data_IF_651100933796
#
_entry.id   IF_651100933796
#
_cell.length_a   1.000
_cell.length_b   1.000
_cell.length_c   1.000
_cell.angle_alpha   90.00
_cell.angle_beta   90.00
_cell.angle_gamma   90.00
#
_symmetry.space_group_name_H-M   'P 1'
#
loop_
_entity.id
_entity.type
_entity.pdbx_description
1 polymer ?
#
# COMPACT_ATOMS: atom_id res chain seq x y z
N UNK A 1 61.70 22.68 -43.31
CA UNK A 1 60.72 21.49 -43.52
C UNK A 1 61.49 20.07 -43.56
N UNK A 2 61.77 18.83 -42.58
CA UNK A 2 62.23 17.88 -43.07
C UNK A 2 61.05 17.35 -43.02
N UNK A 3 60.83 16.41 -44.02
CA UNK A 3 59.11 15.70 -44.03
C UNK A 3 59.47 14.26 -44.27
N UNK A 4 60.79 13.78 -44.84
CA UNK A 4 61.40 12.80 -44.74
C UNK A 4 63.03 12.36 -45.87
N UNK A 5 63.47 11.37 -45.26
CA UNK A 5 64.97 11.54 -45.28
C UNK A 5 66.04 11.85 -43.73
N UNK A 6 67.19 11.22 -43.74
CA UNK A 6 68.07 11.52 -42.46
C UNK A 6 69.03 13.10 -42.56
N UNK A 7 69.06 13.75 -41.52
CA UNK A 7 69.87 14.80 -41.75
C UNK A 7 71.26 14.76 -41.68
N UNK A 8 71.57 13.68 -41.20
CA UNK A 8 73.11 13.18 -41.00
C UNK A 8 73.38 11.63 -41.80
N UNK A 9 72.51 11.41 -42.94
CA UNK A 9 73.05 10.14 -43.60
C UNK A 9 74.15 10.65 -44.30
N UNK A 10 74.77 9.43 -44.53
CA UNK A 10 76.68 9.43 -45.10
C UNK A 10 75.84 9.52 -46.57
N UNK A 11 74.61 8.74 -47.38
CA UNK A 11 74.07 8.31 -48.49
C UNK A 11 73.39 9.84 -49.12
N UNK A 12 74.31 10.28 -50.47
CA UNK A 12 73.36 11.90 -50.36
C UNK A 12 71.88 11.28 -50.73
N UNK A 13 71.38 10.02 -51.00
CA UNK A 13 70.21 9.44 -51.36
C UNK A 13 68.73 9.40 -50.37
N UNK A 14 69.55 9.56 -49.01
CA UNK A 14 68.50 9.78 -47.77
C UNK A 14 68.82 10.87 -47.12
N UNK A 15 69.69 11.92 -47.77
CA UNK A 15 70.01 13.11 -47.30
C UNK A 15 69.10 13.78 -47.34
N UNK A 16 68.24 14.53 -45.97
CA UNK A 16 66.81 15.67 -46.34
C UNK A 16 67.78 16.84 -46.31
N UNK A 17 68.51 17.33 -46.93
CA UNK A 17 69.19 18.90 -47.28
C UNK A 17 70.08 18.57 -48.42
N UNK A 18 69.93 19.30 -49.64
CA UNK A 18 71.21 19.88 -50.19
C UNK A 18 72.15 19.88 -49.98
N UNK A 19 73.28 19.81 -50.66
CA UNK A 19 74.46 20.16 -50.18
C UNK A 19 74.66 21.89 -50.32
N UNK A 20 74.17 22.09 -50.81
CA UNK A 20 73.95 23.75 -50.76
C UNK A 20 73.92 24.14 -49.66
N UNK A 21 72.39 23.43 -48.67
CA UNK A 21 72.63 23.97 -47.28
C UNK A 21 73.62 23.73 -46.03
N UNK A 22 73.86 22.58 -46.71
CA UNK A 22 74.81 22.12 -45.38
C UNK A 22 76.48 22.01 -45.79
N UNK A 23 76.69 23.02 -46.93
CA UNK A 23 78.26 23.36 -47.06
C UNK A 23 78.26 25.08 -47.04
N UNK A 24 79.05 25.84 -46.43
CA UNK A 24 79.37 27.75 -46.51
C UNK A 24 79.78 27.49 -47.84
N UNK A 25 80.00 28.67 -48.28
CA UNK A 25 80.92 29.38 -49.26
C UNK A 25 82.29 29.55 -49.18
N UNK A 26 82.74 29.14 -47.66
CA UNK A 26 84.02 29.16 -47.54
C UNK A 26 84.88 27.48 -47.21
N UNK A 27 83.52 26.29 -47.90
CA UNK A 27 84.03 25.07 -47.67
C UNK A 27 83.99 24.57 -46.57
N UNK A 28 83.02 25.02 -45.35
CA UNK A 28 82.99 25.08 -43.94
C UNK A 28 81.75 23.99 -44.05
N UNK A 29 81.65 23.03 -42.92
CA UNK A 29 79.98 22.14 -43.06
C UNK A 29 79.28 22.83 -42.29
N UNK A 30 78.16 23.27 -42.31
CA UNK A 30 77.29 23.88 -41.58
C UNK A 30 75.47 22.64 -41.38
N UNK A 31 75.34 22.46 -40.01
CA UNK A 31 73.83 21.85 -40.47
C UNK A 31 72.94 22.93 -40.23
N UNK A 32 72.49 22.32 -41.06
CA UNK A 32 71.25 23.37 -41.26
C UNK A 32 69.70 23.38 -40.36
N UNK A 33 69.43 24.44 -39.58
CA UNK A 33 67.76 24.31 -38.28
C UNK A 33 67.13 23.61 -39.22
N UNK A 34 66.49 23.18 -38.96
CA UNK A 34 65.19 22.86 -40.13
C UNK A 34 63.77 22.30 -38.81
N UNK A 35 62.50 22.63 -39.36
CA UNK A 35 61.54 21.80 -38.34
C UNK A 35 61.03 20.47 -38.96
N UNK A 36 61.51 19.43 -38.49
CA UNK A 36 61.47 17.81 -38.13
C UNK A 36 59.51 17.89 -38.13
N UNK A 37 58.98 17.41 -39.55
CA UNK A 37 57.25 16.75 -39.12
C UNK A 37 57.33 15.19 -39.26
N UNK A 38 58.53 14.45 -38.81
CA UNK A 38 58.49 13.15 -38.95
C UNK A 38 57.90 12.99 -37.68
N UNK A 39 57.06 11.63 -37.70
CA UNK A 39 56.10 11.18 -36.12
C UNK A 39 57.00 10.86 -35.01
N UNK A 40 58.13 10.56 -34.98
CA UNK A 40 59.45 10.44 -34.30
C UNK A 40 60.22 11.52 -33.42
N UNK A 41 60.11 12.67 -34.58
CA UNK A 41 61.25 13.87 -34.07
C UNK A 41 59.82 14.95 -33.70
N UNK A 42 59.72 16.24 -34.02
CA UNK A 42 58.96 17.33 -33.76
C UNK A 42 57.51 17.03 -34.02
N UNK A 43 56.78 15.86 -35.23
CA UNK A 43 55.99 15.82 -35.27
C UNK A 43 54.97 16.96 -36.25
N UNK A 44 53.67 16.84 -36.77
CA UNK A 44 53.53 17.83 -37.78
C UNK A 44 52.86 19.00 -36.75
N UNK A 45 52.54 19.16 -35.62
CA UNK A 45 52.08 20.29 -34.75
C UNK A 45 53.35 20.80 -34.77
N UNK A 46 54.52 20.74 -34.14
CA UNK A 46 55.77 21.40 -33.61
C UNK A 46 56.11 21.93 -35.05
N UNK A 47 56.73 21.37 -35.57
CA UNK A 47 57.32 21.58 -36.82
C UNK A 47 56.33 23.02 -37.86
N UNK A 48 55.17 22.61 -37.42
CA UNK A 48 54.38 23.97 -38.36
C UNK A 48 54.45 24.55 -37.42
N UNK A 49 54.78 25.17 -35.72
CA UNK A 49 55.43 26.29 -35.13
C UNK A 49 55.98 26.46 -35.17
N UNK A 50 57.33 25.83 -35.04
CA UNK A 50 58.53 26.05 -35.67
C UNK A 50 58.69 27.21 -37.10
N UNK A 51 58.08 26.46 -38.09
CA UNK A 51 58.60 27.03 -39.32
C UNK A 51 57.39 28.70 -39.16
N UNK A 52 56.36 28.92 -38.56
CA UNK A 52 55.79 29.73 -38.38
C UNK A 52 56.55 31.10 -37.56
N UNK A 53 56.73 30.49 -36.73
CA UNK A 53 58.05 31.24 -35.32
C UNK A 53 59.10 31.74 -36.28
N UNK A 54 59.77 31.17 -36.81
CA UNK A 54 60.85 31.43 -38.03
C UNK A 54 60.57 32.90 -39.14
N UNK A 55 59.37 31.80 -39.27
CA UNK A 55 58.72 33.11 -40.77
C UNK A 55 58.43 34.41 -40.06
N UNK A 56 58.21 34.68 -38.90
CA UNK A 56 57.54 35.81 -37.91
C UNK A 56 58.58 36.71 -37.27
N UNK A 57 60.04 36.18 -37.07
CA UNK A 57 61.27 36.06 -35.95
C UNK A 57 60.78 36.46 -34.66
N UNK A 58 59.83 35.29 -34.44
CA UNK A 58 59.97 34.98 -32.25
C UNK A 58 59.81 34.19 -32.02
N UNK A 59 60.17 33.69 -30.85
CA UNK A 59 60.68 32.45 -30.07
C UNK A 59 59.62 32.01 -30.12
N UNK A 60 59.79 30.32 -30.12
CA UNK A 60 59.20 29.11 -30.68
C UNK A 60 58.42 29.16 -29.42
N UNK A 61 58.82 29.61 -27.73
CA UNK A 61 58.31 29.24 -26.62
C UNK A 61 57.20 30.60 -26.16
N UNK A 62 57.43 31.25 -26.89
CA UNK A 62 56.19 32.65 -26.65
C UNK A 62 55.24 31.83 -27.82
N UNK A 63 55.44 31.29 -29.07
CA UNK A 63 53.54 30.75 -29.97
C UNK A 63 53.58 29.88 -29.05
N UNK A 64 54.19 28.80 -28.46
CA UNK A 64 53.68 27.66 -27.33
C UNK A 64 53.21 28.00 -26.22
N UNK A 65 53.35 29.28 -25.69
CA UNK A 65 52.69 29.52 -24.43
C UNK A 65 51.42 30.44 -24.46
N UNK A 66 51.23 31.07 -25.95
CA UNK A 66 50.36 31.72 -26.51
C UNK A 66 49.15 31.03 -26.63
N UNK A 67 49.72 29.71 -27.64
CA UNK A 67 48.21 28.59 -27.76
C UNK A 67 47.95 27.68 -26.75
N UNK A 68 48.85 27.33 -25.15
CA UNK A 68 48.83 26.70 -24.38
C UNK A 68 47.42 27.86 -23.68
N UNK A 69 47.91 29.10 -23.32
CA UNK A 69 47.03 30.11 -22.51
C UNK A 69 45.51 30.10 -23.25
N UNK A 70 45.84 30.11 -24.38
CA UNK A 70 44.23 30.13 -25.21
C UNK A 70 43.27 29.05 -25.33
N UNK A 71 43.86 27.82 -25.57
CA UNK A 71 43.22 26.68 -24.85
C UNK A 71 42.98 26.43 -23.65
N UNK A 72 43.86 26.87 -22.69
CA UNK A 72 43.33 26.84 -21.20
C UNK A 72 42.32 27.91 -20.81
N UNK A 73 41.92 29.09 -21.83
CA UNK A 73 40.85 29.85 -21.82
C UNK A 73 40.18 29.34 -22.06
N UNK A 74 39.97 28.58 -22.96
CA UNK A 74 38.44 28.00 -23.71
C UNK A 74 38.07 26.90 -22.18
N UNK A 75 39.31 25.93 -22.17
CA UNK A 75 38.68 25.20 -21.03
C UNK A 75 37.82 25.49 -19.91
N UNK A 76 38.71 26.90 -19.46
CA UNK A 76 38.00 27.50 -18.23
C UNK A 76 36.75 27.52 -18.22
N UNK A 77 36.70 28.55 -19.51
CA UNK A 77 35.38 29.05 -20.04
C UNK A 77 34.10 27.57 -20.19
N UNK A 78 34.35 26.83 -20.85
CA UNK A 78 33.68 25.39 -21.26
C UNK A 78 33.70 24.95 -19.66
N UNK A 79 34.35 24.70 -18.61
CA UNK A 79 34.09 24.13 -17.07
C UNK A 79 33.01 24.81 -16.91
N UNK A 80 33.62 26.27 -16.33
CA UNK A 80 32.70 27.42 -15.57
C UNK A 80 31.36 27.31 -15.81
N UNK A 81 31.01 27.06 -17.92
CA UNK A 81 29.40 27.37 -18.00
C UNK A 81 28.90 26.17 -17.80
N UNK A 82 29.96 24.57 -17.97
CA UNK A 82 29.23 23.29 -17.27
C UNK A 82 28.76 23.40 -15.59
N UNK A 83 29.64 24.10 -14.79
CA UNK A 83 29.56 24.41 -13.75
C UNK A 83 28.58 24.73 -13.09
N UNK A 84 27.93 25.95 -14.32
CA UNK A 84 27.21 27.14 -13.67
C UNK A 84 25.58 26.43 -14.18
N UNK A 85 25.45 25.41 -15.08
CA UNK A 85 24.41 24.95 -15.38
C UNK A 85 24.37 23.68 -14.64
N UNK A 86 25.34 23.20 -14.07
CA UNK A 86 25.23 22.26 -12.82
C UNK A 86 24.69 22.57 -11.80
N UNK A 87 24.97 23.78 -11.20
CA UNK A 87 24.51 24.55 -10.09
C UNK A 87 23.04 24.96 -9.89
N UNK A 88 22.80 25.36 -11.71
CA UNK A 88 21.22 25.79 -11.63
C UNK A 88 20.29 24.20 -11.67
N UNK A 89 20.77 23.74 -12.54
CA UNK A 89 20.13 22.23 -12.52
C UNK A 89 19.93 21.48 -10.81
N UNK A 90 20.59 21.70 -10.57
CA UNK A 90 20.90 20.83 -8.91
C UNK A 90 20.07 21.78 -8.19
N UNK A 91 20.17 23.17 -8.22
CA UNK A 91 19.04 24.53 -7.63
C UNK A 91 17.53 23.75 -7.94
N UNK A 92 17.36 23.79 -9.46
CA UNK A 92 15.98 23.65 -10.05
C UNK A 92 15.65 22.14 -9.49
N UNK A 93 16.36 21.08 -9.26
CA UNK A 93 16.01 19.84 -8.85
C UNK A 93 15.59 19.96 -7.08
N UNK A 94 16.55 20.50 -6.08
CA UNK A 94 16.52 20.67 -4.92
C UNK A 94 15.00 21.84 -4.87
N UNK A 95 14.41 22.61 -5.75
CA UNK A 95 12.99 23.22 -5.45
C UNK A 95 12.01 22.47 -6.17
N UNK A 96 12.12 21.85 -6.65
CA UNK A 96 11.06 20.95 -7.97
C UNK A 96 11.02 19.64 -6.09
N UNK A 97 11.90 19.16 -5.76
CA UNK A 97 11.81 18.04 -4.96
C UNK A 97 10.81 18.92 -3.47
N UNK A 98 11.55 19.87 -3.38
CA UNK A 98 11.14 20.46 -1.91
C UNK A 98 9.17 21.13 -2.32
N UNK A 99 8.86 21.39 -3.66
CA UNK A 99 8.06 21.88 -3.38
C UNK A 99 6.82 20.69 -3.94
N UNK A 100 7.14 19.74 -4.32
CA UNK A 100 6.52 18.04 -4.76
C UNK A 100 6.57 18.10 -2.81
N UNK A 101 7.55 17.94 -1.79
CA UNK A 101 7.03 17.21 -0.64
C UNK A 101 5.88 18.32 0.15
N UNK A 102 6.23 19.33 -0.18
CA UNK A 102 5.10 20.55 0.43
C UNK A 102 3.91 20.66 -0.29
N UNK A 103 3.61 19.88 -1.76
CA UNK A 103 2.02 19.38 -2.22
C UNK A 103 2.07 18.29 -1.18
N UNK A 104 3.13 17.21 -1.51
CA UNK A 104 2.45 16.14 -0.33
C UNK A 104 2.17 15.99 1.06
N UNK A 105 2.53 16.72 1.94
CA UNK A 105 2.71 17.42 3.10
C UNK A 105 1.00 17.97 3.00
N UNK A 106 0.95 19.10 2.27
CA UNK A 106 -0.36 19.71 2.14
C UNK A 106 -2.11 18.72 1.97
N UNK A 107 -1.62 17.80 1.34
CA UNK A 107 -2.70 16.85 0.94
C UNK A 107 -2.70 15.85 1.56
N UNK A 108 -1.81 15.40 2.36
CA UNK A 108 -1.59 14.31 3.69
C UNK A 108 -2.26 14.93 4.80
N UNK A 109 -2.27 16.01 5.16
CA UNK A 109 -2.97 16.86 6.02
C UNK A 109 -4.38 17.04 5.89
N UNK A 110 -4.57 17.36 4.37
CA UNK A 110 -6.27 17.67 4.17
C UNK A 110 -6.45 16.11 4.20
N UNK A 111 -6.17 15.26 3.35
CA UNK A 111 -6.63 13.40 3.97
C UNK A 111 -6.84 13.23 5.18
N UNK A 112 -5.79 13.32 6.26
CA UNK A 112 -6.03 13.15 7.73
C UNK A 112 -7.25 13.98 8.46
N UNK A 113 -6.95 15.52 8.09
CA UNK A 113 -8.67 16.24 7.90
C UNK A 113 -9.92 15.84 8.01
N UNK A 114 -9.76 15.05 6.86
CA UNK A 114 -11.27 14.48 6.34
C UNK A 114 -11.42 13.25 6.96
N UNK A 115 -10.34 12.56 7.30
CA UNK A 115 -10.74 11.19 8.04
C UNK A 115 -11.00 11.61 9.60
N UNK A 116 -9.96 12.61 9.97
CA UNK A 116 -10.69 12.98 11.08
C UNK A 116 -12.06 13.49 11.75
N UNK A 117 -12.28 14.53 10.57
CA UNK A 117 -13.57 14.74 10.38
C UNK A 117 -15.08 14.30 10.02
N UNK A 118 -14.76 12.57 9.37
CA UNK A 118 -15.41 11.87 8.98
C UNK A 118 -15.66 10.61 10.21
N UNK A 119 -14.46 10.61 10.69
CA UNK A 119 -14.36 9.55 11.79
C UNK A 119 -14.79 9.85 13.39
N UNK A 120 -13.36 10.64 13.65
CA UNK A 120 -13.78 11.35 15.20
C UNK A 120 -15.11 12.12 15.57
N UNK A 121 -15.22 12.97 14.86
CA UNK A 121 -16.30 13.97 14.85
C UNK A 121 -17.51 13.31 14.61
N UNK A 122 -17.80 11.68 13.78
CA UNK A 122 -19.28 10.88 13.73
C UNK A 122 -19.34 10.38 15.26
N UNK A 123 -17.92 9.98 15.17
CA UNK A 123 -18.04 9.21 17.16
C UNK A 123 -19.03 10.39 18.15
N UNK A 124 -18.47 11.70 18.17
CA UNK A 124 -18.64 12.76 19.23
C UNK A 124 -20.44 13.06 18.39
N UNK A 125 -20.66 13.07 17.15
CA UNK A 125 -22.17 13.92 16.88
C UNK A 125 -23.25 12.63 16.93
N UNK A 126 -22.26 11.26 17.08
CA UNK A 126 -23.44 10.02 17.41
C UNK A 126 -23.90 10.26 18.93
N UNK A 127 -22.83 10.50 19.45
CA UNK A 127 -23.33 10.58 21.34
C UNK A 127 -24.42 11.95 21.76
N UNK A 128 -24.66 12.83 20.27
CA UNK A 128 -25.27 13.63 20.69
C UNK A 128 -26.24 13.46 20.16
N UNK A 129 -26.69 12.73 19.41
CA UNK A 129 -27.72 12.75 17.98
C UNK A 129 -27.62 13.05 17.16
N UNK A 130 -26.37 13.82 16.48
CA UNK A 130 -26.48 15.26 15.59
C UNK A 130 -25.88 14.56 14.30
N UNK A 131 -26.30 13.79 13.67
CA UNK A 131 -25.61 13.07 12.25
C UNK A 131 -26.02 13.42 11.21
N UNK A 132 -26.88 14.56 11.45
CA UNK A 132 -27.80 15.56 10.60
C UNK A 132 -26.52 16.44 9.64
N UNK A 133 -25.44 16.74 10.65
CA UNK A 133 -23.97 17.54 10.52
C UNK A 133 -23.09 16.66 9.20
N UNK A 134 -23.15 15.58 9.41
CA UNK A 134 -22.70 14.64 8.43
C UNK A 134 -22.81 14.63 7.09
N UNK A 135 -24.17 15.06 7.05
CA UNK A 135 -24.65 14.88 5.76
C UNK A 135 -24.78 16.19 4.22
N UNK A 136 -24.34 16.93 5.24
CA UNK A 136 -23.41 18.43 4.23
C UNK A 136 -22.39 17.97 4.01
N UNK A 137 -21.64 17.55 4.85
CA UNK A 137 -20.19 16.93 4.88
C UNK A 137 -19.67 16.13 4.04
N UNK A 138 -20.31 14.80 3.75
CA UNK A 138 -19.85 13.96 2.91
C UNK A 138 -20.15 14.27 1.44
N UNK A 139 -20.91 14.78 0.92
CA UNK A 139 -21.00 15.88 -0.72
C UNK A 139 -19.69 16.49 -0.92
N UNK A 140 -19.17 17.43 -0.02
CA UNK A 140 -18.18 18.03 0.17
C UNK A 140 -16.81 16.92 -0.03
N UNK A 141 -16.22 15.81 0.75
CA UNK A 141 -15.72 14.99 0.95
C UNK A 141 -15.72 14.17 -0.52
N UNK A 142 -16.87 13.84 -0.84
CA UNK A 142 -16.60 13.18 -2.56
C UNK A 142 -16.27 14.12 -3.49
N UNK A 143 -16.98 15.33 -3.58
CA UNK A 143 -16.24 16.39 -4.26
C UNK A 143 -14.73 16.56 -4.19
N UNK A 144 -14.39 16.79 -2.58
CA UNK A 144 -12.93 16.78 -2.80
C UNK A 144 -11.77 15.45 -3.35
N UNK A 145 -12.29 14.41 -2.65
CA UNK A 145 -11.68 12.93 -3.20
C UNK A 145 -11.69 12.74 -4.73
N UNK A 146 -12.60 13.54 -5.71
CA UNK A 146 -12.82 13.09 -6.97
C UNK A 146 -12.18 14.47 -7.67
N UNK A 147 -11.34 15.28 -7.17
CA UNK A 147 -10.39 16.31 -7.36
C UNK A 147 -9.33 16.11 -7.64
N UNK A 148 -8.81 14.89 -7.23
CA UNK A 148 -7.42 14.73 -6.67
C UNK A 148 -7.02 13.68 -8.31
N UNK A 149 -5.90 14.70 -8.84
CA UNK A 149 -4.99 13.70 -9.82
C UNK A 149 -4.82 12.65 -9.51
N UNK A 150 -4.97 11.53 -10.60
CA UNK A 150 -4.66 10.02 -10.48
C UNK A 150 -3.24 9.57 -10.67
N UNK A 151 -2.88 10.68 -11.20
CA UNK A 151 -1.17 10.50 -11.53
C UNK A 151 -0.23 10.98 -10.48
N UNK A 152 -0.38 11.59 -9.55
CA UNK A 152 -0.12 11.99 -8.41
C UNK A 152 -0.72 11.32 -7.27
N UNK A 153 -0.99 10.07 -6.84
CA UNK A 153 -2.04 9.50 -5.76
C UNK A 153 -0.92 8.25 -5.90
N UNK A 154 -0.57 8.30 -4.71
CA UNK A 154 0.01 7.35 -3.59
C UNK A 154 -0.48 6.39 -2.97
N UNK A 155 -0.12 5.57 -3.00
CA UNK A 155 -0.82 3.85 -2.12
C UNK A 155 -1.12 4.24 -0.88
N UNK A 156 -0.38 4.87 -0.39
CA UNK A 156 -0.71 5.81 1.55
C UNK A 156 -2.34 6.38 0.89
N UNK A 157 -1.95 7.83 0.16
CA UNK A 157 -3.36 8.31 -0.07
C UNK A 157 -4.46 7.34 -0.58
N UNK A 158 -4.51 6.22 -1.61
CA UNK A 158 -5.16 6.01 -1.74
C UNK A 158 -6.17 5.02 -0.21
N UNK A 159 -4.84 4.43 0.61
CA UNK A 159 -5.60 3.65 1.51
C UNK A 159 -6.13 4.32 2.66
N UNK A 160 -6.27 5.95 2.51
CA UNK A 160 -6.92 6.42 2.85
C UNK A 160 -7.84 7.23 2.17
N UNK A 161 -8.22 7.73 1.12
CA UNK A 161 -9.18 7.79 0.42
C UNK A 161 -10.37 6.46 0.50
N UNK A 162 -9.91 5.34 0.55
CA UNK A 162 -10.61 3.75 0.75
C UNK A 162 -11.26 4.10 2.19
N UNK A 163 -10.76 4.42 3.19
CA UNK A 163 -11.07 4.58 4.55
C UNK A 163 -12.29 5.98 5.05
N UNK A 164 -11.84 7.04 4.04
CA UNK A 164 -12.91 7.82 4.15
C UNK A 164 -14.09 7.08 3.31
N UNK A 165 -14.00 6.67 2.26
CA UNK A 165 -15.30 6.34 1.46
C UNK A 165 -16.11 5.26 2.68
N UNK A 166 -15.23 4.21 3.34
CA UNK A 166 -15.85 3.09 4.40
C UNK A 166 -16.51 3.91 5.31
N UNK A 167 -16.35 4.78 6.09
CA UNK A 167 -16.61 5.54 6.69
C UNK A 167 -17.40 6.67 6.54
N UNK A 168 -17.70 7.25 5.28
CA UNK A 168 -18.96 7.65 5.22
C UNK A 168 -20.19 6.87 4.42
N UNK A 169 -19.69 5.69 4.15
CA UNK A 169 -20.61 4.61 4.20
C UNK A 169 -21.11 4.23 5.23
N UNK A 170 -20.44 3.86 6.32
CA UNK A 170 -21.35 3.50 7.64
C UNK A 170 -22.02 4.90 8.23
N UNK A 171 -21.74 6.34 7.45
CA UNK A 171 -22.62 7.27 8.45
C UNK A 171 -24.06 7.18 7.36
N UNK A 172 -23.80 6.75 6.21
CA UNK A 172 -24.79 6.84 5.44
C UNK A 172 -26.30 5.83 5.81
N UNK A 173 -25.14 4.76 6.17
CA UNK A 173 -26.07 3.50 6.92
C UNK A 173 -26.65 3.83 8.19
N UNK A 174 -25.99 4.70 8.74
CA UNK A 174 -26.52 5.27 10.40
C UNK A 174 -28.02 6.40 9.89
N UNK A 175 -27.94 7.19 8.89
CA UNK A 175 -28.63 7.92 8.47
C UNK A 175 -30.00 7.00 7.92
N UNK A 176 -30.14 6.10 7.31
CA UNK A 176 -30.49 4.98 6.19
C UNK A 176 -30.50 5.70 4.79
N UNK A 177 -29.33 6.15 4.74
CA UNK A 177 -29.08 6.55 3.06
C UNK A 177 -28.73 4.86 2.72
N UNK A 178 -29.60 4.49 2.31
CA UNK A 178 -28.87 3.17 1.92
C UNK A 178 -28.17 2.88 0.63
N UNK A 179 -28.73 4.63 -0.90
CA UNK A 179 -28.05 4.28 -1.72
C UNK A 179 -26.31 5.02 -1.86
N UNK A 180 -26.33 6.28 -0.79
CA UNK A 180 -25.41 6.91 -0.44
C UNK A 180 -24.17 5.53 -0.14
N UNK A 181 -24.67 5.02 0.67
CA UNK A 181 -24.05 4.15 1.58
C UNK A 181 -23.10 2.60 0.60
N UNK A 182 -24.24 2.23 -0.46
CA UNK A 182 -23.91 1.16 -1.21
C UNK A 182 -22.77 2.15 -2.27
N UNK A 183 -23.09 3.57 -3.01
CA UNK A 183 -22.21 4.52 -3.65
C UNK A 183 -20.85 4.49 -3.05
N UNK A 184 -20.61 4.40 -1.41
CA UNK A 184 -19.38 4.67 -0.79
C UNK A 184 -19.06 3.76 -0.50
N UNK A 185 -18.82 2.60 0.03
CA UNK A 185 -18.85 1.06 0.35
C UNK A 185 -18.32 0.78 -1.46
N UNK A 186 -18.76 0.91 -2.14
CA UNK A 186 -18.67 0.49 -3.93
C UNK A 186 -16.96 1.39 -3.94
N UNK A 187 -17.24 2.87 -3.75
CA UNK A 187 -15.86 3.29 -3.94
C UNK A 187 -14.70 2.88 -3.30
N UNK A 188 -14.89 2.70 -1.94
CA UNK A 188 -14.37 2.07 -0.81
C UNK A 188 -13.55 0.62 -1.75
N UNK A 189 -14.18 -0.20 -2.01
CA UNK A 189 -13.98 -1.68 -2.53
C UNK A 189 -13.06 -1.56 -3.93
N UNK A 190 -13.28 -0.92 -4.63
CA UNK A 190 -13.10 -0.39 -5.78
C UNK A 190 -11.62 0.08 -5.76
N UNK A 191 -10.95 1.18 -4.86
CA UNK A 191 -9.90 1.71 -4.59
C UNK A 191 -9.12 0.71 -4.07
N UNK A 192 -9.68 -0.13 -3.02
CA UNK A 192 -8.64 -1.78 -2.37
C UNK A 192 -8.49 -2.28 -3.37
N UNK A 193 -9.20 -3.18 -4.04
CA UNK A 193 -9.32 -3.69 -5.42
C UNK A 193 -7.83 -3.33 -6.04
N UNK A 194 -7.81 -2.18 -6.22
CA UNK A 194 -6.15 -1.49 -7.02
C UNK A 194 -4.88 -1.66 -6.25
N UNK A 195 -4.95 -1.21 -5.33
CA UNK A 195 -4.35 -1.87 -3.83
C UNK A 195 -3.84 -2.93 -3.77
N UNK A 196 -4.84 -3.79 -3.70
CA UNK A 196 -4.57 -5.18 -3.81
C UNK A 196 -3.89 -6.05 -5.11
N UNK A 197 -4.37 -5.15 -6.17
CA UNK A 197 -3.77 -5.89 -7.03
C UNK A 197 -2.39 -5.29 -7.78
N UNK A 198 -1.37 -4.13 -6.66
CA UNK A 198 -0.41 -3.76 -6.93
C UNK A 198 0.48 -4.01 -5.46
N UNK A 199 -0.11 -5.03 -4.54
CA UNK A 199 0.21 -5.94 -3.53
C UNK A 199 -0.33 -6.67 -3.01
N UNK A 200 -0.41 -7.68 -3.62
CA UNK A 200 -1.31 -9.15 -3.26
C UNK A 200 -1.20 -10.05 -1.84
N UNK A 201 0.26 -9.72 -1.35
CA UNK A 201 0.29 -9.88 -0.12
C UNK A 201 -0.01 -9.28 1.02
N UNK A 202 -0.26 -8.50 0.98
CA UNK A 202 -0.52 -7.48 1.78
C UNK A 202 -1.73 -7.44 2.82
N UNK A 203 -1.79 -7.60 3.70
CA UNK A 203 -2.71 -8.01 4.51
C UNK A 203 -3.90 -7.69 5.16
N UNK A 204 -3.30 -6.30 5.33
CA UNK A 204 -4.13 -5.14 5.60
C UNK A 204 -5.28 -4.39 4.26
N UNK A 205 -5.15 -4.61 2.98
CA UNK A 205 -5.66 -4.47 1.95
C UNK A 205 -6.49 -5.48 1.81
N UNK A 206 -6.12 -6.71 1.96
CA UNK A 206 -7.43 -8.18 1.96
C UNK A 206 -7.90 -7.62 3.18
N UNK A 207 -8.01 -7.27 3.86
CA UNK A 207 -8.70 -6.86 5.50
C UNK A 207 -9.90 -6.24 5.13
N UNK A 208 -8.98 -4.71 5.01
CA UNK A 208 -10.31 -4.01 3.86
C UNK A 208 -11.23 -4.34 3.19
N UNK A 209 -11.08 -4.97 1.93
CA UNK A 209 -11.53 -5.40 0.93
C UNK A 209 -12.79 -6.63 1.68
N UNK A 210 -12.43 -7.40 2.64
CA UNK A 210 -13.21 -8.39 3.30
C UNK A 210 -14.43 -7.27 3.69
N UNK A 211 -14.06 -6.39 4.48
CA UNK A 211 -14.88 -5.42 5.16
C UNK A 211 -15.88 -4.50 4.21
N UNK A 212 -15.21 -4.34 3.35
CA UNK A 212 -15.53 -3.66 2.05
C UNK A 212 -16.74 -4.43 1.74
N UNK A 213 -16.82 -5.73 1.51
CA UNK A 213 -17.68 -6.79 0.97
C UNK A 213 -18.50 -7.31 1.90
N UNK A 214 -18.50 -6.99 2.94
CA UNK A 214 -19.33 -7.09 4.00
C UNK A 214 -20.12 -6.09 3.85
N UNK A 215 -19.84 -4.83 4.05
CA UNK A 215 -20.93 -3.72 4.19
C UNK A 215 -21.44 -4.26 2.98
N UNK A 216 -21.13 -4.06 1.75
CA UNK A 216 -22.20 -4.27 0.26
C UNK A 216 -23.55 -5.16 0.57
N UNK A 217 -22.41 -6.19 1.45
CA UNK A 217 -23.59 -7.62 1.26
C UNK A 217 -24.67 -7.18 2.68
N UNK A 218 -24.34 -6.19 3.61
CA UNK A 218 -25.66 -6.08 4.73
C UNK A 218 -26.42 -4.66 3.89
N UNK A 219 -25.84 -3.67 2.90
CA UNK A 219 -26.82 -2.81 2.24
C UNK A 219 -27.55 -3.82 1.65
N UNK A 220 -26.77 -4.68 0.54
CA UNK A 220 -28.12 -5.48 -0.25
C UNK A 220 -29.15 -6.10 0.40
N UNK A 221 -28.20 -6.77 1.52
CA UNK A 221 -29.84 -7.35 2.74
C UNK A 221 -30.95 -6.86 2.85
N UNK A 222 -30.42 -5.46 3.58
CA UNK A 222 -31.16 -3.83 3.77
C UNK A 222 -32.17 -3.03 2.53
N UNK A 223 -31.68 -3.74 1.42
CA UNK A 223 -32.68 -3.36 0.20
C UNK A 223 -33.48 -4.50 -0.47
N UNK A 224 -33.06 -5.61 0.12
CA UNK A 224 -33.97 -7.20 -0.14
C UNK A 224 -33.22 -7.62 -1.79
N UNK A 225 -32.11 -7.42 -2.02
CA UNK A 225 -31.71 -7.66 -3.10
C UNK A 225 -30.62 -8.92 -2.40
N UNK A 226 -31.18 -9.73 -2.34
CA UNK A 226 -30.84 -10.97 -1.55
C UNK A 226 -29.63 -11.62 -2.59
N UNK A 227 -29.97 -11.72 -4.02
CA UNK A 227 -28.50 -12.44 -4.96
C UNK A 227 -27.08 -11.77 -4.71
N UNK A 228 -27.60 -10.41 -4.62
CA UNK A 228 -25.89 -9.92 -4.68
C UNK A 228 -25.96 -9.52 -3.24
N UNK A 229 -26.48 -9.50 -2.25
CA UNK A 229 -26.14 -9.96 -0.88
C UNK A 229 -24.92 -11.16 -0.82
N UNK A 230 -25.61 -12.02 -1.14
CA UNK A 230 -24.93 -13.63 -1.41
C UNK A 230 -23.63 -13.04 -1.87
N UNK A 231 -23.49 -12.98 -3.28
CA UNK A 231 -22.61 -12.59 -3.46
C UNK A 231 -21.37 -12.16 -2.73
N UNK A 232 -21.73 -10.72 -2.40
CA UNK A 232 -21.05 -9.93 -1.46
C UNK A 232 -20.53 -10.31 -0.25
N UNK A 233 -21.16 -11.42 0.46
CA UNK A 233 -20.99 -12.72 1.55
C UNK A 233 -19.85 -13.15 1.51
N UNK A 234 -19.95 -14.15 -0.20
CA UNK A 234 -18.82 -15.11 -0.27
C UNK A 234 -17.62 -14.37 -0.76
N UNK A 235 -17.78 -13.24 -1.35
CA UNK A 235 -16.53 -12.58 -1.75
C UNK A 235 -16.00 -12.15 -0.46
N UNK A 236 -16.49 -11.94 0.73
CA UNK A 236 -16.27 -11.28 1.91
C UNK A 236 -15.51 -13.13 2.97
N UNK A 237 -16.20 -13.92 2.30
CA UNK A 237 -15.84 -15.30 2.88
C UNK A 237 -14.34 -15.55 2.26
N UNK A 238 -14.08 -15.24 0.54
CA UNK A 238 -12.85 -15.41 0.26
C UNK A 238 -12.06 -14.58 0.38
N UNK A 239 -12.09 -13.83 1.01
CA UNK A 239 -10.82 -12.70 1.56
C UNK A 239 -10.64 -12.88 2.70
N UNK A 240 -11.70 -13.38 3.62
CA UNK A 240 -11.16 -14.11 5.24
C UNK A 240 -10.63 -15.01 5.06
N UNK A 241 -10.59 -15.69 4.01
CA UNK A 241 -9.95 -16.94 3.60
C UNK A 241 -8.20 -17.01 2.94
N UNK A 242 -8.51 -15.73 2.69
CA UNK A 242 -7.03 -15.36 1.94
C UNK A 242 -6.54 -14.36 2.99
N UNK A 243 -6.59 -13.76 4.01
CA UNK A 243 -6.07 -13.57 5.31
C UNK A 243 -5.62 -14.92 6.05
N UNK A 244 -5.69 -15.97 6.06
CA UNK A 244 -5.17 -16.76 6.64
C UNK A 244 -4.44 -17.72 5.71
N UNK A 245 -4.13 -17.47 4.55
CA UNK A 245 -2.83 -18.11 3.81
C UNK A 245 -1.85 -17.15 3.62
N UNK A 246 -1.88 -15.53 3.90
CA UNK A 246 -1.24 -14.36 4.30
C UNK A 246 -0.35 -14.85 5.34
N UNK A 247 -1.34 -14.72 6.31
CA UNK A 247 -0.83 -14.79 8.19
C UNK A 247 -1.30 -16.31 8.33
N UNK A 248 -1.00 -17.32 8.29
CA UNK A 248 -1.28 -18.84 8.83
C UNK A 248 -1.13 -18.58 10.35
N UNK A 249 -2.30 -18.67 10.95
CA UNK A 249 -2.33 -18.78 12.76
C UNK A 249 -2.84 -17.78 13.10
N UNK A 250 -2.68 -16.63 12.81
CA UNK A 250 -3.32 -15.55 13.59
C UNK A 250 -5.04 -15.44 13.77
N UNK A 251 -5.23 -15.32 14.89
CA UNK A 251 -6.48 -15.72 15.43
C UNK A 251 -7.64 -14.82 14.93
N UNK A 252 -6.80 -13.46 14.32
CA UNK A 252 -8.07 -12.49 14.08
C UNK A 252 -8.79 -13.04 12.66
N UNK A 253 -7.60 -14.00 11.51
CA UNK A 253 -8.58 -14.25 10.75
C UNK A 253 -9.06 -15.59 10.61
N UNK A 254 -8.92 -15.96 11.83
CA UNK A 254 -10.05 -17.20 11.76
C UNK A 254 -11.13 -16.64 12.08
N UNK A 255 -11.11 -15.55 13.57
CA UNK A 255 -12.20 -14.70 13.44
C UNK A 255 -13.24 -14.27 12.28
N UNK A 256 -12.48 -13.70 11.34
CA UNK A 256 -12.62 -13.21 10.29
C UNK A 256 -13.75 -13.99 9.02
N UNK A 257 -12.87 -15.41 9.69
CA UNK A 257 -13.65 -16.59 8.79
C UNK A 257 -15.13 -16.91 9.27
N UNK A 258 -15.15 -16.75 10.64
CA UNK A 258 -15.90 -17.25 11.44
C UNK A 258 -17.15 -16.51 11.36
N UNK A 259 -17.52 -14.77 11.21
CA UNK A 259 -18.25 -13.59 10.91
C UNK A 259 -18.39 -13.81 9.46
N UNK A 260 -17.79 -14.28 8.45
CA UNK A 260 -18.27 -14.24 7.03
C UNK A 260 -19.35 -15.43 7.25
N UNK A 261 -19.18 -16.18 7.72
CA UNK A 261 -20.02 -18.02 7.98
C UNK A 261 -21.14 -17.39 8.12
N UNK A 262 -20.93 -16.54 9.59
CA UNK A 262 -22.19 -16.18 10.46
C UNK A 262 -23.07 -15.30 9.64
N UNK A 263 -22.48 -14.45 9.18
CA UNK A 263 -23.88 -13.61 7.87
C UNK A 263 -24.57 -13.96 6.96
N UNK A 264 -23.47 -15.13 6.44
CA UNK A 264 -24.11 -16.23 5.40
C UNK A 264 -25.25 -16.81 6.05
N UNK A 265 -25.18 -17.62 7.26
CA UNK A 265 -25.84 -17.96 7.52
C UNK A 265 -27.30 -17.65 8.15
N UNK A 266 -27.24 -15.97 8.28
CA UNK A 266 -27.86 -15.23 8.53
C UNK A 266 -28.76 -14.60 7.87
N UNK A 267 -28.39 -14.74 6.31
CA UNK A 267 -28.38 -14.30 5.17
C UNK A 267 -29.24 -15.52 4.47
N UNK A 268 -29.20 -16.64 4.72
CA UNK A 268 -30.14 -17.81 4.32
C UNK A 268 -31.25 -17.96 5.19
N UNK A 269 -31.22 -17.58 6.63
CA UNK A 269 -31.88 -17.12 7.30
C UNK A 269 -32.95 -16.46 7.04
N UNK A 270 -32.66 -15.31 6.72
CA UNK A 270 -33.47 -14.06 6.26
C UNK A 270 -34.23 -13.98 4.44
N UNK A 271 -34.03 -14.84 3.95
CA UNK A 271 -34.21 -15.17 2.70
C UNK A 271 -35.66 -15.88 2.87
N UNK A 272 -36.04 -16.74 3.63
CA UNK A 272 -37.23 -17.70 4.60
C UNK A 272 -36.48 -18.82 3.63
N UNK A 273 -35.91 -19.24 2.83
CA UNK A 273 -35.67 -20.13 1.51
C UNK A 273 -36.19 -21.29 2.37
N UNK A 274 -36.25 -22.08 3.57
CA UNK A 274 -36.18 -23.03 4.61
C UNK A 274 -35.12 -23.69 4.52
N UNK A 275 -33.90 -23.27 3.70
CA UNK A 275 -32.62 -23.82 3.49
C UNK A 275 -31.82 -24.07 5.08
N UNK A 276 -32.59 -24.61 5.89
CA UNK A 276 -32.45 -24.55 7.48
C UNK A 276 -30.53 -25.45 7.40
N UNK A 277 -30.76 -26.34 6.38
CA UNK A 277 -29.36 -27.14 6.85
C UNK A 277 -28.25 -26.27 5.99
N UNK A 278 -28.13 -25.76 5.11
CA UNK A 278 -27.20 -25.14 4.94
C UNK A 278 -26.89 -24.11 5.79
N UNK A 279 -27.36 -23.52 6.41
CA UNK A 279 -27.54 -22.61 7.54
C UNK A 279 -26.51 -22.96 8.73
N UNK A 280 -26.94 -24.51 8.93
CA UNK A 280 -26.48 -25.29 10.30
C UNK A 280 -25.01 -25.56 9.27
N UNK A 281 -24.51 -25.64 7.83
CA UNK A 281 -23.51 -25.88 7.58
C UNK A 281 -22.86 -24.72 7.68
N UNK A 282 -22.93 -23.49 8.11
CA UNK A 282 -22.26 -22.17 7.94
C UNK A 282 -22.08 -21.54 9.50
N UNK A 283 -23.10 -22.01 10.26
CA UNK A 283 -22.97 -21.69 11.99
C UNK A 283 -21.66 -22.83 13.03
N UNK A 284 -21.82 -24.25 11.91
CA UNK A 284 -21.00 -24.96 12.38
C UNK A 284 -19.61 -24.48 12.18
N UNK A 285 -19.27 -24.42 10.91
CA UNK A 285 -17.86 -23.55 10.60
C UNK A 285 -17.20 -22.62 11.27
N UNK A 286 -18.26 -21.71 11.73
CA UNK A 286 -18.15 -20.31 12.33
C UNK A 286 -17.94 -20.83 13.47
N UNK A 287 -18.19 -21.54 14.43
CA UNK A 287 -18.38 -22.22 15.65
C UNK A 287 -16.77 -22.92 15.90
N UNK A 288 -16.62 -23.93 14.28
CA UNK A 288 -14.99 -24.18 14.42
C UNK A 288 -13.94 -23.17 14.64
N UNK A 289 -14.31 -22.40 13.85
CA UNK A 289 -12.98 -21.22 13.93
C UNK A 289 -12.89 -20.41 14.75
N UNK A 290 -14.27 -20.05 15.74
CA UNK A 290 -13.98 -19.42 16.74
C UNK A 290 -13.32 -20.12 18.12
N UNK A 291 -13.34 -21.53 17.81
CA UNK A 291 -12.91 -22.54 18.53
C UNK A 291 -11.55 -22.38 18.54
N UNK A 292 -10.82 -22.06 17.59
CA UNK A 292 -9.93 -22.27 16.55
C UNK A 292 -9.08 -21.46 17.19
N UNK A 293 -10.15 -19.65 16.90
CA UNK A 293 -9.33 -18.35 17.38
C UNK A 293 -9.11 -18.58 18.85
N UNK A 294 -9.98 -18.90 19.62
CA UNK A 294 -10.10 -19.35 21.30
C UNK A 294 -9.05 -20.28 21.71
N UNK A 295 -8.35 -20.96 21.42
CA UNK A 295 -7.44 -22.00 21.54
C UNK A 295 -5.70 -21.06 21.26
N UNK A 296 -5.76 -20.36 20.12
CA UNK A 296 -4.83 -19.38 19.78
C UNK A 296 -4.46 -18.50 20.67
N UNK A 297 -5.55 -18.02 21.50
CA UNK A 297 -5.49 -16.80 21.89
C UNK A 297 -6.66 -16.89 23.64
N UNK A 298 -6.72 -17.97 24.34
CA UNK A 298 -7.22 -18.63 25.49
C UNK A 298 -7.72 -16.97 26.55
N UNK A 299 -6.79 -16.50 26.63
CA UNK A 299 -7.17 -15.11 27.51
C UNK A 299 -7.63 -14.19 26.98
N UNK A 300 -8.30 -14.46 25.82
CA UNK A 300 -9.02 -12.90 24.98
C UNK A 300 -10.27 -13.17 25.32
N UNK A 301 -10.98 -12.28 25.98
CA UNK A 301 -12.56 -12.68 26.51
C UNK A 301 -13.68 -12.47 25.68
N UNK A 302 -12.93 -11.14 24.58
CA UNK A 302 -14.07 -11.12 23.11
C UNK A 302 -14.10 -12.50 22.51
N UNK A 303 -12.89 -12.88 22.07
CA UNK A 303 -13.17 -13.96 21.06
C UNK A 303 -14.22 -15.68 22.19
N UNK A 304 -13.98 -15.33 23.16
CA UNK A 304 -14.36 -15.86 24.29
C UNK A 304 -16.22 -15.97 24.58
N UNK A 305 -16.08 -14.53 24.55
CA UNK A 305 -17.64 -13.97 24.05
C UNK A 305 -18.82 -14.37 22.89
N UNK A 306 -17.91 -14.27 21.91
CA UNK A 306 -18.21 -14.41 20.23
C UNK A 306 -18.47 -16.14 20.03
N UNK A 307 -17.50 -17.05 20.97
CA UNK A 307 -17.95 -18.11 20.71
C UNK A 307 -18.74 -18.37 21.46
N UNK A 308 -19.22 -17.54 22.61
CA UNK A 308 -20.60 -18.37 23.84
C UNK A 308 -21.45 -18.00 22.86
N UNK A 309 -21.73 -16.67 21.99
CA UNK A 309 -23.09 -16.49 20.87
C UNK A 309 -22.95 -17.04 19.57
N UNK A 310 -22.14 -18.05 19.07
CA UNK A 310 -22.28 -18.52 17.84
C UNK A 310 -22.54 -20.25 18.65
N UNK A 311 -22.54 -20.62 19.64
CA UNK A 311 -22.83 -21.40 20.59
C UNK A 311 -24.38 -21.89 20.80
N UNK A 312 -24.84 -20.71 21.14
CA UNK A 312 -26.53 -20.18 21.21
C UNK A 312 -27.13 -20.31 19.89
N UNK A 313 -26.25 -19.50 18.97
CA UNK A 313 -26.78 -19.84 17.60
C UNK A 313 -26.62 -21.12 16.81
N UNK A 314 -25.64 -21.84 17.12
CA UNK A 314 -25.96 -23.19 16.48
C UNK A 314 -26.79 -24.07 16.87
N UNK A 315 -27.01 -23.90 18.76
CA UNK A 315 -28.36 -24.66 19.12
C UNK A 315 -29.27 -23.87 18.63
N UNK A 316 -30.01 -22.73 18.86
CA UNK A 316 -31.38 -22.70 17.97
C UNK A 316 -31.33 -22.85 16.34
N UNK A 317 -30.57 -23.03 15.50
CA UNK A 317 -30.51 -23.69 14.23
C UNK A 317 -30.49 -25.09 14.66
N UNK A 318 -29.62 -25.97 15.55
CA UNK A 318 -29.79 -27.43 15.64
C UNK A 318 -31.30 -28.03 16.00
N UNK A 319 -31.87 -26.85 16.70
CA UNK A 319 -33.56 -26.69 17.14
C UNK A 319 -33.72 -26.81 16.05
N UNK A 320 -33.88 -25.47 14.81
CA UNK A 320 -34.50 -26.38 13.76
C UNK A 320 -34.59 -27.38 13.16
N UNK A 321 -33.63 -27.81 12.80
CA UNK A 321 -33.15 -29.67 12.22
C UNK A 321 -33.84 -30.54 12.94
N UNK A 322 -34.45 -29.83 14.28
CA UNK A 322 -34.89 -31.41 14.96
C UNK A 322 -33.35 -32.03 15.73
N UNK A 323 -32.43 -31.38 15.60
CA UNK A 323 -31.16 -32.40 16.36
C UNK A 323 -31.11 -31.69 17.88
N UNK A 324 -32.36 -32.36 18.85
CA UNK A 324 -32.20 -32.11 20.02
C UNK A 324 -30.76 -32.17 20.84
N UNK A 325 -30.10 -33.38 20.48
CA UNK A 325 -29.33 -33.71 21.06
C UNK A 325 -27.88 -32.95 20.81
N UNK A 326 -27.69 -32.27 19.94
CA UNK A 326 -26.74 -30.74 19.45
C UNK A 326 -26.92 -30.16 20.25
N UNK A 327 -28.58 -29.37 19.85
CA UNK A 327 -28.71 -28.65 20.14
C UNK A 327 -28.28 -28.18 21.92
N UNK A 328 -28.62 -29.71 22.99
CA UNK A 328 -28.46 -29.71 24.63
C UNK A 328 -27.20 -29.53 24.37
N UNK A 329 -25.57 -29.75 23.32
CA UNK A 329 -24.65 -30.08 24.08
C UNK A 329 -24.45 -28.61 23.85
N UNK A 330 -24.81 -27.61 22.42
CA UNK A 330 -24.20 -26.31 22.11
C UNK A 330 -24.54 -25.33 23.26
N UNK A 331 -26.02 -25.17 24.19
CA UNK A 331 -26.34 -24.33 25.23
C UNK A 331 -25.45 -24.99 26.19
N UNK A 332 -25.07 -26.04 26.68
CA UNK A 332 -24.14 -26.47 27.78
C UNK A 332 -22.99 -26.01 27.30
N UNK A 333 -22.55 -26.05 26.69
CA UNK A 333 -20.97 -25.14 25.85
C UNK A 333 -21.31 -23.51 26.13
N UNK A 334 -22.74 -22.80 25.63
CA UNK A 334 -22.86 -21.66 25.90
C UNK A 334 -23.15 -21.52 27.08
N UNK A 335 -23.60 -21.82 28.43
CA UNK A 335 -23.96 -21.59 29.90
C UNK A 335 -22.31 -21.83 30.41
N UNK A 336 -21.42 -22.95 29.77
CA UNK A 336 -20.35 -22.53 30.81
C UNK A 336 -19.24 -22.15 30.01
N UNK A 337 -19.38 -21.44 28.72
CA UNK A 337 -18.19 -20.06 28.58
C UNK A 337 -19.09 -18.75 29.13
N UNK A 338 -20.36 -18.68 29.27
CA UNK A 338 -21.07 -17.79 29.55
C UNK A 338 -20.54 -17.16 31.22
N UNK A 339 -20.29 -18.46 32.30
CA UNK A 339 -20.05 -18.15 33.24
C UNK A 339 -19.02 -17.98 33.50
N UNK A 340 -17.68 -18.62 32.86
CA UNK A 340 -16.61 -18.43 32.91
C UNK A 340 -16.29 -16.25 32.74
N UNK A 341 -16.74 -16.06 31.95
CA UNK A 341 -17.03 -14.31 31.69
C UNK A 341 -17.55 -13.92 32.71
N UNK A 342 -18.61 -13.94 33.46
CA UNK A 342 -19.20 -13.94 34.94
C UNK A 342 -18.11 -13.83 36.05
N UNK A 343 -17.71 -14.94 36.19
CA UNK A 343 -16.38 -15.17 36.98
C UNK A 343 -14.85 -15.15 36.71
N UNK A 344 -14.47 -14.00 35.55
CA UNK A 344 -13.53 -13.23 35.40
C UNK A 344 -13.40 -12.10 34.83
N UNK A 345 -14.78 -11.35 35.36
CA UNK A 345 -15.41 -10.15 35.55
C UNK A 345 -16.62 -9.76 36.46
N UNK A 346 -16.97 -10.25 37.55
CA UNK A 346 -17.95 -10.57 38.59
C UNK A 346 -19.22 -9.19 39.11
N UNK A 347 -18.30 -8.01 38.20
CA UNK A 347 -19.35 -6.75 38.25
C UNK A 347 -19.50 -5.90 37.01
N UNK A 348 -19.40 -6.61 35.66
CA UNK A 348 -19.55 -6.45 34.59
C UNK A 348 -21.56 -7.13 34.49
N UNK A 349 -21.84 -6.32 34.59
CA UNK A 349 -24.02 -6.85 34.13
C UNK A 349 -23.80 -7.62 32.57
N UNK A 350 -23.30 -6.95 31.80
CA UNK A 350 -23.51 -7.37 30.46
C UNK A 350 -23.38 -9.18 30.18
N UNK A 351 -22.32 -9.36 30.97
CA UNK A 351 -21.70 -10.94 31.34
C UNK A 351 -22.81 -11.62 32.13
N UNK A 352 -23.39 -11.10 33.05
CA UNK A 352 -24.03 -11.55 34.04
C UNK A 352 -25.74 -11.67 33.49
N UNK A 353 -25.80 -10.72 32.31
CA UNK A 353 -27.16 -11.06 31.87
C UNK A 353 -26.81 -12.13 30.90
N UNK A 354 -26.06 -12.19 29.90
CA UNK A 354 -25.75 -13.17 29.15
C UNK A 354 -25.38 -14.13 29.80
N UNK A 355 -25.33 -14.78 30.69
CA UNK A 355 -25.26 -15.95 31.86
C UNK A 355 -26.70 -16.05 32.02
N UNK A 356 -27.61 -15.20 32.32
CA UNK A 356 -28.47 -15.54 32.63
C UNK A 356 -29.79 -15.97 31.44
N UNK A 357 -29.24 -15.39 30.68
CA UNK A 357 -29.91 -15.72 29.02
C UNK A 357 -29.95 -17.26 28.70
N UNK A 358 -28.07 -17.36 28.30
CA UNK A 358 -27.74 -18.80 28.33
C UNK A 358 -28.48 -20.19 29.15
N UNK A 359 -29.01 -19.67 30.65
CA UNK A 359 -29.34 -20.69 31.35
C UNK A 359 -30.78 -21.20 31.00
N UNK A 360 -31.45 -19.44 30.90
CA UNK A 360 -32.63 -19.89 30.18
C UNK A 360 -32.95 -20.48 28.92
N UNK A 361 -31.86 -20.28 27.88
CA UNK A 361 -31.90 -21.45 26.49
C UNK A 361 -31.73 -22.71 26.90
N UNK A 362 -31.03 -23.14 28.03
CA UNK A 362 -30.43 -24.78 28.13
C UNK A 362 -31.34 -25.06 29.41
N UNK A 363 -32.30 -24.24 29.64
CA UNK A 363 -33.40 -24.96 30.46
C UNK A 363 -34.52 -25.56 29.37
N UNK A 364 -34.72 -24.52 28.16
CA UNK A 364 -35.88 -24.63 26.96
C UNK A 364 -35.68 -25.67 26.31
N UNK A 365 -33.61 -26.22 25.62
CA UNK A 365 -33.78 -27.43 25.17
C UNK A 365 -33.97 -28.10 26.16
N UNK A 366 -33.77 -28.52 27.30
CA UNK A 366 -34.37 -29.43 28.36
C UNK A 366 -35.61 -29.40 28.58
N UNK A 367 -36.18 -28.55 28.38
CA UNK A 367 -37.80 -28.97 28.68
C UNK A 367 -38.15 -29.31 27.15
N UNK A 368 -37.85 -29.18 25.90
CA UNK A 368 -38.31 -29.63 24.63
C UNK A 368 -37.80 -31.61 24.49
N UNK A 369 -37.04 -31.91 25.47
CA UNK A 369 -36.39 -33.51 25.47
C UNK A 369 -36.93 -34.00 26.56
N UNK A 370 -37.90 -33.38 27.05
CA UNK A 370 -39.02 -33.86 28.60
C UNK A 370 -38.04 -34.10 29.97
N UNK A 371 -37.30 -33.14 29.71
CA UNK A 371 -35.84 -33.31 31.17
C UNK A 371 -36.68 -32.17 31.95
N UNK A 372 -37.92 -32.01 32.19
CA UNK A 372 -38.39 -31.06 32.95
C UNK A 372 -37.37 -31.17 34.25
N UNK A 373 -37.24 -32.16 35.25
CA UNK A 373 -36.26 -31.96 36.40
C UNK A 373 -35.25 -31.20 36.29
N UNK A 374 -34.18 -31.24 35.07
CA UNK A 374 -32.88 -30.60 34.67
C UNK A 374 -33.60 -29.49 34.29
N UNK A 375 -34.63 -29.33 33.72
CA UNK A 375 -34.73 -27.69 33.15
C UNK A 375 -35.29 -26.64 34.61
N UNK A 376 -36.00 -27.18 35.51
CA UNK A 376 -36.20 -26.60 36.51
C UNK A 376 -34.58 -26.25 37.32
N UNK A 377 -34.18 -27.06 37.50
CA UNK A 377 -32.69 -27.20 38.22
C UNK A 377 -32.00 -26.09 37.81
N UNK A 378 -31.65 -26.19 36.38
CA UNK A 378 -30.94 -24.92 35.26
C UNK A 378 -31.52 -23.33 35.89
N UNK A 379 -32.88 -23.55 36.02
CA UNK A 379 -33.61 -22.29 36.51
C UNK A 379 -33.91 -21.77 37.75
N UNK A 380 -33.37 -22.88 38.87
CA UNK A 380 -33.10 -22.28 40.26
C UNK A 380 -31.86 -22.19 40.74
#
# INVERSE_FOLDING_TARGET
LIVDGDPQASDPGQQCFSRALTVRTDGTEREPLAADARKWADGKLLAKLKLIAGALGIGLDDLRRRDMQRRQRLWMLSMGGAMTIAVVMTALALVAINARHAAENRREHAENLVGYMVGDLKSKLDEVGRLDILEGMGGQVSEYLETLDPGEVTDESLTQQARVWRQLGEVSMDQSDLAGALAAFTASRDILLELHRRHPAQAEYVYELGNAEFWLGYVHLETGEFDQAEKALNDYLGWAYRLNVIEPGNPEWLMEQSYAHSNIAALIGTKGSGDVEKALIHVRQASDFNRQALELAPGNSTYRSEYGEVMAWLADTQLMTCDLGGALKSRQEHVRIARLLVDEAPGNNNFTNRYAFSITGLADVSWQMGLTAQALENLG
#
